data_IF_614076147416
#
_entry.id   IF_614076147416
#
_cell.length_a   1.000
_cell.length_b   1.000
_cell.length_c   1.000
_cell.angle_alpha   90.00
_cell.angle_beta   90.00
_cell.angle_gamma   90.00
#
_symmetry.space_group_name_H-M   'P 1'
#
loop_
_entity.id
_entity.type
_entity.pdbx_description
1 polymer ?
#
# COMPACT_ATOMS: atom_id res chain seq x y z
N UNK A 1 -12.64 3.98 -6.84
CA UNK A 1 -11.87 4.69 -5.79
C UNK A 1 -11.80 3.99 -4.60
N UNK A 2 -10.38 3.54 -4.17
CA UNK A 2 -9.88 2.40 -3.37
C UNK A 2 -10.44 2.42 -1.77
N UNK A 3 -10.71 3.92 -1.80
CA UNK A 3 -11.25 4.33 0.03
C UNK A 3 -12.46 3.92 0.65
N UNK A 4 -12.68 3.86 1.92
CA UNK A 4 -13.90 2.96 2.55
C UNK A 4 -15.05 4.00 1.92
N UNK A 5 -16.16 2.86 1.73
CA UNK A 5 -17.51 3.41 1.65
C UNK A 5 -17.88 4.16 2.81
N UNK A 6 -18.96 4.88 2.82
CA UNK A 6 -19.65 5.80 3.97
C UNK A 6 -19.47 4.50 5.59
N UNK A 7 -20.41 3.45 5.51
CA UNK A 7 -20.18 2.31 5.86
C UNK A 7 -19.08 1.75 6.70
N UNK A 8 -17.82 1.36 5.77
CA UNK A 8 -16.36 0.97 6.24
C UNK A 8 -16.22 2.39 7.31
N UNK A 9 -16.35 3.58 6.58
CA UNK A 9 -15.51 4.97 7.21
C UNK A 9 -16.29 4.78 8.43
N UNK A 10 -17.71 4.52 8.69
CA UNK A 10 -18.44 4.83 10.14
C UNK A 10 -18.00 3.44 11.47
N UNK A 11 -17.59 1.97 10.80
CA UNK A 11 -16.76 0.96 11.35
C UNK A 11 -15.58 1.06 11.36
N UNK A 12 -14.62 2.14 10.47
CA UNK A 12 -13.17 2.18 10.93
C UNK A 12 -13.27 3.30 12.04
N UNK A 13 -13.83 4.06 12.36
CA UNK A 13 -13.89 5.68 12.76
C UNK A 13 -14.42 5.02 14.31
N UNK A 14 -15.75 4.33 14.50
CA UNK A 14 -16.14 3.85 15.36
C UNK A 14 -16.39 2.76 16.32
N UNK A 15 -15.30 1.84 15.31
CA UNK A 15 -14.75 0.27 15.84
C UNK A 15 -13.67 -0.01 15.73
N UNK A 16 -13.05 0.23 14.58
CA UNK A 16 -11.47 -0.02 14.84
C UNK A 16 -10.60 0.97 15.14
N UNK A 17 -10.44 1.80 15.34
CA UNK A 17 -9.96 3.10 15.34
C UNK A 17 -10.01 2.92 17.26
N UNK A 18 -11.15 2.96 17.57
CA UNK A 18 -11.20 3.06 19.02
C UNK A 18 -10.35 1.65 20.12
N UNK A 19 -10.52 0.57 19.24
CA UNK A 19 -10.00 -0.99 19.40
C UNK A 19 -8.55 -1.04 19.30
N UNK A 20 -7.82 -0.44 18.22
CA UNK A 20 -6.63 -0.13 18.34
C UNK A 20 -6.15 0.71 19.63
N UNK A 21 -6.94 2.05 19.60
CA UNK A 21 -6.80 2.68 20.98
C UNK A 21 -6.17 1.97 22.39
N UNK A 22 -7.53 0.99 22.52
CA UNK A 22 -7.20 0.34 24.30
C UNK A 22 -6.81 -0.62 23.76
N UNK A 23 -6.45 -1.57 22.74
CA UNK A 23 -5.08 -2.11 22.84
C UNK A 23 -3.90 -1.82 22.45
N UNK A 24 -3.66 -0.27 22.62
CA UNK A 24 -2.48 0.49 22.37
C UNK A 24 -1.17 -0.32 21.20
N UNK A 25 0.00 -0.06 21.22
CA UNK A 25 0.96 -0.49 21.09
C UNK A 25 2.12 -0.20 21.77
N UNK A 26 3.02 -1.00 22.16
CA UNK A 26 4.12 -1.47 22.84
C UNK A 26 5.21 0.19 22.30
N UNK A 27 5.59 1.16 23.10
CA UNK A 27 6.55 2.28 22.67
C UNK A 27 8.01 1.57 22.15
N UNK A 28 8.43 0.16 22.81
CA UNK A 28 9.51 -0.10 21.95
C UNK A 28 9.18 -0.81 20.54
N UNK A 29 8.18 -1.27 20.54
CA UNK A 29 7.51 -1.51 19.02
C UNK A 29 6.99 -0.93 17.93
N UNK A 30 7.26 0.70 18.82
CA UNK A 30 6.91 1.80 17.50
C UNK A 30 7.97 2.11 16.45
N UNK A 31 7.87 2.59 15.16
CA UNK A 31 9.21 2.93 14.19
C UNK A 31 10.19 4.01 15.03
N UNK A 32 8.86 5.16 15.74
CA UNK A 32 10.02 6.04 16.21
C UNK A 32 11.19 5.72 17.27
N UNK A 33 11.17 4.40 17.95
CA UNK A 33 11.94 3.60 18.65
C UNK A 33 13.19 2.87 18.13
N UNK A 34 13.49 3.41 16.31
CA UNK A 34 14.37 2.77 15.74
C UNK A 34 15.69 2.94 16.17
N UNK A 35 16.17 3.68 17.35
CA UNK A 35 17.46 3.25 17.93
C UNK A 35 18.05 2.72 19.13
N UNK A 36 16.63 1.62 19.40
CA UNK A 36 16.83 0.31 20.62
C UNK A 36 16.35 -0.52 19.83
N UNK A 37 16.36 -1.80 20.32
CA UNK A 37 16.06 -3.42 19.97
C UNK A 37 14.60 -3.08 20.29
N UNK A 38 13.80 -3.60 19.95
CA UNK A 38 14.10 -4.80 18.74
C UNK A 38 13.62 -4.27 17.36
N UNK A 39 13.74 -3.01 17.26
CA UNK A 39 13.85 -1.92 15.83
C UNK A 39 15.08 -1.26 15.17
N UNK A 40 16.03 -1.63 16.03
CA UNK A 40 16.98 -1.59 15.38
C UNK A 40 17.73 -2.80 14.90
N UNK A 41 17.94 -2.86 13.88
CA UNK A 41 18.09 -3.78 13.06
C UNK A 41 19.68 -4.11 13.29
N UNK A 42 20.04 -5.97 13.51
CA UNK A 42 21.43 -6.05 14.17
C UNK A 42 22.34 -6.26 12.34
N UNK A 43 21.43 -6.12 11.47
CA UNK A 43 22.42 -6.48 10.21
C UNK A 43 22.22 -5.16 9.29
N UNK A 44 23.32 -4.95 8.88
CA UNK A 44 23.54 -3.47 7.89
C UNK A 44 23.24 -4.21 6.50
N UNK A 45 22.01 -4.89 6.30
CA UNK A 45 21.89 -5.56 5.10
C UNK A 45 20.46 -5.19 4.51
N UNK A 46 20.00 -3.55 4.45
CA UNK A 46 18.83 -3.52 3.76
C UNK A 46 17.90 -3.69 3.02
N UNK A 47 16.43 -4.31 3.44
CA UNK A 47 16.06 -5.35 2.56
C UNK A 47 14.39 -4.29 1.62
N UNK A 48 14.01 -4.82 1.00
CA UNK A 48 12.49 -4.03 0.16
C UNK A 48 11.55 -4.23 1.29
N UNK A 49 10.57 -3.59 1.69
CA UNK A 49 9.39 -4.11 1.94
C UNK A 49 8.88 -5.33 1.94
N UNK A 50 8.73 -5.20 0.34
CA UNK A 50 8.12 -6.58 -0.34
C UNK A 50 9.12 -8.11 -0.22
N UNK A 51 10.58 -7.76 0.09
CA UNK A 51 11.22 -8.89 0.86
C UNK A 51 11.23 -9.09 1.81
N UNK A 52 11.01 -8.28 2.85
CA UNK A 52 10.50 -8.43 4.39
C UNK A 52 9.37 -9.20 4.44
N UNK A 53 8.07 -8.72 4.19
CA UNK A 53 6.67 -8.73 4.03
C UNK A 53 5.73 -10.17 3.38
N UNK A 54 6.75 -10.28 2.27
CA UNK A 54 6.30 -11.29 1.38
C UNK A 54 6.41 -12.57 2.15
N UNK A 55 5.77 -13.52 1.93
CA UNK A 55 5.75 -15.28 2.41
C UNK A 55 5.73 -15.77 1.39
N UNK A 56 5.76 -16.02 -0.11
CA UNK A 56 5.29 -17.03 -1.29
C UNK A 56 6.27 -17.81 -1.13
N UNK A 57 7.52 -17.87 -0.44
CA UNK A 57 8.41 -18.41 -0.36
C UNK A 57 8.87 -18.50 1.20
N UNK A 58 8.21 -20.24 2.20
CA UNK A 58 8.18 -19.98 3.41
C UNK A 58 9.66 -19.92 3.77
N UNK A 59 10.71 -20.33 3.05
CA UNK A 59 12.03 -20.45 3.34
C UNK A 59 13.06 -19.48 3.10
N UNK A 60 12.14 -18.52 2.69
CA UNK A 60 12.54 -17.19 2.42
C UNK A 60 13.93 -16.88 1.58
N UNK A 61 14.33 -18.56 0.68
CA UNK A 61 15.07 -18.77 -0.63
C UNK A 61 15.19 -17.61 -1.64
N UNK A 62 13.63 -17.73 -1.83
CA UNK A 62 13.44 -16.19 -3.14
C UNK A 62 14.35 -15.22 -2.76
N UNK A 63 14.29 -14.27 -1.24
CA UNK A 63 15.11 -13.05 -1.06
C UNK A 63 16.69 -13.46 -1.14
N UNK A 64 16.83 -14.97 -0.78
CA UNK A 64 18.42 -15.37 -0.84
C UNK A 64 18.81 -15.36 -2.58
N UNK A 65 18.30 -16.09 -3.20
CA UNK A 65 18.59 -16.30 -4.52
C UNK A 65 19.25 -14.96 -5.34
N UNK A 66 17.97 -14.14 -4.82
CA UNK A 66 18.33 -12.40 -5.34
C UNK A 66 19.50 -11.88 -5.15
N UNK A 67 19.61 -12.19 -3.53
CA UNK A 67 20.61 -11.30 -2.90
C UNK A 67 21.71 -11.55 -2.66
N UNK A 68 21.95 -12.66 -2.75
CA UNK A 68 23.24 -13.69 -2.77
C UNK A 68 23.99 -14.55 -3.82
N UNK A 69 23.09 -15.46 -4.48
CA UNK A 69 23.33 -15.89 -6.12
C UNK A 69 23.20 -14.89 -6.92
N UNK A 70 22.25 -13.40 -6.92
CA UNK A 70 22.14 -12.72 -7.78
C UNK A 70 21.16 -13.35 -8.93
N UNK A 71 20.59 -13.95 -8.56
CA UNK A 71 19.29 -14.79 -9.69
C UNK A 71 18.28 -13.85 -9.43
N UNK A 72 17.70 -13.34 -10.75
CA UNK A 72 16.53 -12.17 -10.83
C UNK A 72 15.56 -13.22 -10.87
N UNK A 73 14.30 -13.68 -10.63
CA UNK A 73 13.15 -14.51 -11.27
C UNK A 73 12.55 -13.58 -12.07
N UNK A 74 12.05 -14.43 -13.12
CA UNK A 74 11.27 -13.63 -13.76
C UNK A 74 9.85 -13.39 -13.53
N UNK A 75 9.22 -12.11 -13.44
CA UNK A 75 7.96 -12.19 -12.95
C UNK A 75 7.21 -13.04 -13.31
N UNK A 76 5.72 -13.83 -12.19
CA UNK A 76 4.70 -14.27 -12.55
C UNK A 76 3.53 -13.20 -13.32
N UNK A 77 2.82 -14.29 -13.84
CA UNK A 77 1.67 -13.24 -14.28
C UNK A 77 0.70 -12.22 -13.39
N UNK A 78 0.63 -12.89 -12.40
CA UNK A 78 0.32 -12.04 -11.14
C UNK A 78 1.08 -11.01 -11.21
N UNK A 79 2.35 -10.81 -10.69
CA UNK A 79 3.38 -9.82 -10.10
C UNK A 79 3.38 -8.98 -11.75
N UNK A 80 3.23 -9.53 -12.85
CA UNK A 80 3.02 -8.45 -14.33
C UNK A 80 2.00 -7.67 -14.53
N UNK A 81 0.24 -8.51 -13.91
CA UNK A 81 -0.67 -7.42 -14.07
C UNK A 81 -1.04 -7.14 -12.73
N UNK A 82 -0.52 -6.85 -11.77
CA UNK A 82 -0.64 -5.99 -10.27
C UNK A 82 0.53 -4.58 -10.29
N UNK A 83 1.56 -5.25 -11.34
CA UNK A 83 2.32 -4.20 -11.80
C UNK A 83 1.57 -2.96 -12.32
N UNK A 84 1.56 -3.66 -13.98
CA UNK A 84 0.70 -2.96 -14.55
C UNK A 84 -1.02 -1.94 -14.00
N UNK A 85 -1.11 -3.03 -13.26
CA UNK A 85 -2.55 -1.88 -12.82
C UNK A 85 -2.41 -0.79 -11.65
N UNK A 86 -1.36 -1.13 -10.85
CA UNK A 86 -0.62 -0.49 -10.13
C UNK A 86 0.01 1.25 -10.73
N UNK A 87 0.64 0.62 -11.88
CA UNK A 87 0.81 1.79 -12.64
C UNK A 87 -0.26 2.57 -13.77
N UNK A 88 -1.18 1.68 -14.28
CA UNK A 88 -2.55 2.49 -14.66
C UNK A 88 -2.92 3.43 -13.49
N UNK A 89 -3.56 2.51 -12.29
CA UNK A 89 -3.91 3.69 -11.04
C UNK A 89 -3.16 4.79 -11.36
N UNK A 90 -1.82 4.74 -10.79
CA UNK A 90 -0.94 5.95 -10.72
C UNK A 90 -0.85 6.90 -11.87
N UNK A 91 -0.78 6.47 -13.00
CA UNK A 91 -1.01 7.39 -13.91
C UNK A 91 -2.01 8.34 -14.14
N UNK A 92 -3.29 7.40 -14.17
CA UNK A 92 -4.90 8.32 -13.80
C UNK A 92 -4.94 9.23 -12.34
N UNK A 93 -4.54 8.70 -11.51
CA UNK A 93 -4.83 9.83 -10.18
C UNK A 93 -3.81 11.19 -10.91
N UNK A 94 -3.07 10.96 -11.16
CA UNK A 94 -2.26 12.19 -11.34
C UNK A 94 -2.58 12.51 -12.60
N UNK A 95 -2.90 12.46 -13.71
CA UNK A 95 -3.94 12.96 -14.71
C UNK A 95 -5.02 13.60 -13.87
N UNK A 96 -6.23 13.34 -13.09
CA UNK A 96 -6.91 13.75 -12.58
C UNK A 96 -6.66 14.24 -11.79
N UNK A 97 -6.03 14.74 -10.59
CA UNK A 97 -5.34 15.97 -10.17
C UNK A 97 -5.01 17.16 -11.01
N UNK A 98 -4.20 16.95 -12.14
CA UNK A 98 -3.66 18.00 -13.09
C UNK A 98 -4.85 18.43 -13.80
N UNK A 99 -5.88 17.66 -14.20
CA UNK A 99 -7.14 18.40 -14.68
C UNK A 99 -8.00 18.85 -13.93
N UNK A 100 -7.87 19.02 -12.46
CA UNK A 100 -8.73 19.82 -11.79
C UNK A 100 -7.78 20.91 -10.92
N UNK A 101 -6.31 20.84 -11.12
CA UNK A 101 -6.03 22.01 -10.71
C UNK A 101 -5.63 22.66 -11.83
N UNK A 102 -5.90 22.23 -13.57
CA UNK A 102 -5.24 23.00 -14.38
C UNK A 102 -6.96 23.83 -14.68
N UNK A 103 -8.05 22.94 -14.67
CA UNK A 103 -9.23 24.18 -14.51
C UNK A 103 -9.43 24.76 -13.87
N UNK A 104 -9.15 24.41 -12.44
CA UNK A 104 -9.72 24.64 -11.24
C UNK A 104 -11.48 24.90 -10.75
N UNK A 105 -12.21 24.81 -9.86
CA UNK A 105 -13.59 24.90 -9.39
C UNK A 105 -14.51 25.81 -9.85
N UNK A 106 -13.76 26.64 -11.10
CA UNK A 106 -15.07 27.86 -12.24
C UNK A 106 -15.34 27.10 -13.43
N UNK A 107 -14.47 25.77 -13.85
CA UNK A 107 -14.24 25.07 -15.28
C UNK A 107 -15.07 23.61 -14.91
N UNK A 108 -15.08 23.04 -13.72
CA UNK A 108 -15.29 21.52 -13.37
C UNK A 108 -15.67 21.03 -14.26
N UNK A 109 -16.82 21.46 -15.48
CA UNK A 109 -16.75 20.70 -16.74
C UNK A 109 -15.79 20.33 -17.52
N UNK A 110 -15.17 21.30 -18.13
CA UNK A 110 -13.63 21.24 -18.44
C UNK A 110 -13.21 19.76 -17.85
N UNK A 111 -13.13 19.84 -16.36
CA UNK A 111 -11.91 19.11 -15.66
C UNK A 111 -12.43 17.82 -15.91
N UNK A 112 -13.93 17.71 -15.98
CA UNK A 112 -13.89 16.21 -15.49
C UNK A 112 -14.30 15.85 -17.14
N UNK A 113 -14.35 16.43 -18.00
CA UNK A 113 -13.95 16.28 -19.34
C UNK A 113 -12.87 15.33 -19.77
N UNK A 114 -12.00 16.43 -19.38
CA UNK A 114 -10.19 16.33 -19.22
C UNK A 114 -10.17 14.81 -18.80
N UNK A 115 -10.68 14.37 -17.59
CA UNK A 115 -10.50 13.32 -16.81
C UNK A 115 -10.90 12.09 -17.96
N UNK A 116 -12.02 12.46 -18.28
CA UNK A 116 -12.42 11.28 -19.03
C UNK A 116 -11.45 11.37 -20.32
N UNK A 117 -11.07 12.18 -21.16
CA UNK A 117 -9.45 11.68 -21.95
C UNK A 117 -8.72 10.78 -21.53
N UNK A 118 -8.49 10.21 -20.14
CA UNK A 118 -7.22 9.78 -19.96
C UNK A 118 -7.66 8.53 -20.65
N UNK A 119 -5.82 8.43 -21.41
CA UNK A 119 -5.93 7.29 -22.32
C UNK A 119 -6.01 5.96 -22.25
N UNK A 120 -6.84 5.63 -23.14
CA UNK A 120 -6.93 4.00 -22.84
C UNK A 120 -6.03 2.57 -22.75
N UNK A 121 -6.01 2.34 -21.39
CA UNK A 121 -5.17 1.20 -21.45
C UNK A 121 -5.44 -0.11 -22.39
N UNK A 122 -4.57 -0.72 -22.60
CA UNK A 122 -4.39 -2.15 -23.55
C UNK A 122 -5.33 -3.46 -23.04
N UNK A 123 -4.68 -3.79 -21.45
CA UNK A 123 -5.41 -5.13 -20.52
C UNK A 123 -6.98 -4.21 -20.45
N UNK A 124 -7.95 -5.10 -20.57
CA UNK A 124 -8.89 -5.57 -19.93
C UNK A 124 -9.52 -4.86 -18.59
N UNK A 125 -8.81 -5.69 -17.73
CA UNK A 125 -8.89 -5.24 -15.51
C UNK A 125 -8.42 -3.59 -15.75
N UNK A 126 -7.28 -2.97 -16.19
CA UNK A 126 -6.92 -1.76 -16.43
C UNK A 126 -8.25 -0.67 -17.34
N UNK A 127 -8.62 -0.91 -18.29
CA UNK A 127 -9.74 -0.50 -18.67
C UNK A 127 -11.61 -0.24 -17.87
N UNK A 128 -11.35 -1.33 -16.96
CA UNK A 128 -12.78 -1.45 -16.58
C UNK A 128 -12.38 -0.78 -14.80
N UNK A 129 -10.70 -0.57 -14.59
CA UNK A 129 -10.43 0.01 -13.53
C UNK A 129 -10.19 1.38 -13.71
N UNK A 130 -10.05 1.98 -14.58
CA UNK A 130 -9.70 3.20 -15.27
C UNK A 130 -11.34 3.82 -15.61
N UNK A 131 -11.97 3.10 -15.88
CA UNK A 131 -13.80 3.56 -16.19
C UNK A 131 -14.45 3.42 -14.57
N UNK A 132 -14.18 2.48 -13.70
CA UNK A 132 -14.49 3.10 -12.30
C UNK A 132 -14.14 4.20 -11.57
N UNK A 133 -12.76 4.60 -11.95
CA UNK A 133 -12.41 5.71 -10.98
C UNK A 133 -12.53 7.28 -11.84
N UNK A 134 -12.82 6.78 -13.00
CA UNK A 134 -13.57 8.05 -13.70
C UNK A 134 -15.02 8.28 -13.20
N UNK A 135 -16.35 7.17 -13.26
CA UNK A 135 -17.01 7.25 -12.64
C UNK A 135 -17.34 7.92 -11.02
N UNK A 136 -16.29 7.05 -10.49
CA UNK A 136 -16.35 7.07 -9.04
C UNK A 136 -15.88 8.71 -8.40
N UNK A 137 -14.98 9.65 -9.19
CA UNK A 137 -14.51 10.93 -8.87
C UNK A 137 -15.71 11.74 -9.73
N UNK A 138 -16.05 11.99 -10.99
CA UNK A 138 -17.26 12.71 -11.41
C UNK A 138 -18.52 12.47 -10.05
N UNK A 139 -18.69 11.38 -9.55
CA UNK A 139 -19.92 11.53 -8.95
C UNK A 139 -19.30 12.14 -7.29
N UNK A 140 -18.14 11.80 -6.79
CA UNK A 140 -17.44 12.79 -5.78
C UNK A 140 -17.65 14.62 -5.76
N UNK A 141 -16.83 14.50 -7.15
CA UNK A 141 -17.00 15.91 -7.53
C UNK A 141 -18.09 16.63 -7.28
N UNK A 142 -19.59 16.01 -7.92
CA UNK A 142 -20.72 17.00 -8.16
C UNK A 142 -21.26 16.39 -6.48
N UNK A 143 -21.32 15.47 -5.71
CA UNK A 143 -21.44 15.67 -4.34
C UNK A 143 -20.56 16.55 -3.29
N UNK A 144 -19.69 16.71 -3.52
CA UNK A 144 -18.60 17.97 -2.65
C UNK A 144 -18.66 19.17 -3.01
N UNK A 145 -19.19 19.72 -4.63
CA UNK A 145 -19.69 20.99 -5.03
C UNK A 145 -20.83 21.31 -4.18
N UNK A 146 -21.76 20.03 -4.50
CA UNK A 146 -23.22 20.20 -4.26
C UNK A 146 -23.60 20.64 -2.39
N UNK A 147 -22.61 19.72 -1.57
CA UNK A 147 -22.39 20.00 -0.06
C UNK A 147 -21.60 21.37 0.12
N UNK A 148 -20.61 21.51 -0.01
CA UNK A 148 -19.84 22.99 -0.63
C UNK A 148 -19.61 24.03 -1.66
N UNK A 149 -20.54 24.88 -1.88
CA UNK A 149 -21.01 25.34 -3.25
C UNK A 149 -19.84 26.65 -3.06
N UNK A 150 -19.21 27.32 -1.98
CA UNK A 150 -17.86 27.91 -2.03
C UNK A 150 -16.40 27.06 -2.03
N UNK A 151 -16.09 25.94 -2.24
CA UNK A 151 -14.90 24.97 -1.95
C UNK A 151 -14.04 25.50 -3.22
N UNK A 152 -13.19 25.90 -2.73
CA UNK A 152 -12.19 26.02 -3.51
C UNK A 152 -10.87 25.17 -3.83
N UNK A 153 -10.16 25.19 -4.86
CA UNK A 153 -9.54 24.10 -6.15
C UNK A 153 -8.88 23.10 -5.05
N UNK A 154 -8.19 23.77 -4.38
CA UNK A 154 -7.08 22.32 -3.70
C UNK A 154 -7.79 21.85 -2.65
N UNK A 155 -8.60 23.02 -1.80
CA UNK A 155 -9.72 21.91 -1.07
C UNK A 155 -10.81 20.64 -1.66
N UNK A 156 -11.28 20.91 -2.94
CA UNK A 156 -12.05 20.31 -3.86
C UNK A 156 -10.69 18.75 -4.00
N UNK A 157 -9.60 19.44 -4.74
CA UNK A 157 -8.85 18.15 -4.82
C UNK A 157 -8.53 17.32 -3.75
N UNK A 158 -8.19 18.04 -2.73
CA UNK A 158 -8.08 16.95 -1.07
C UNK A 158 -9.64 16.13 -0.35
N UNK A 159 -10.14 16.72 -0.92
CA UNK A 159 -11.71 16.19 -0.54
C UNK A 159 -11.93 14.80 -1.76
N UNK A 160 -12.24 14.89 -3.00
CA UNK A 160 -12.64 14.20 -3.85
C UNK A 160 -11.10 13.07 -4.16
N UNK A 161 -9.84 13.30 -3.86
CA UNK A 161 -8.93 13.00 -4.20
C UNK A 161 -7.75 12.52 -3.02
N UNK A 162 -7.98 12.57 -1.62
CA UNK A 162 -7.20 12.82 -0.75
C UNK A 162 -5.94 11.54 -0.86
N UNK A 163 -4.99 11.25 -1.77
CA UNK A 163 -4.65 10.29 -1.28
C UNK A 163 -2.69 10.76 -2.51
N UNK A 164 -1.91 10.54 -1.69
CA UNK A 164 -0.61 10.44 -2.44
C UNK A 164 -0.03 9.21 -2.64
N UNK A 165 0.18 8.91 -4.04
CA UNK A 165 0.54 7.64 -4.42
C UNK A 165 2.11 7.55 -4.63
N UNK A 166 2.68 6.55 -4.67
CA UNK A 166 4.29 6.81 -4.47
C UNK A 166 5.08 7.70 -3.17
N UNK A 167 4.13 7.46 -2.62
CA UNK A 167 5.06 8.33 -1.49
C UNK A 167 6.88 7.56 -1.04
N UNK A 168 7.65 8.28 -1.31
CA UNK A 168 8.94 7.99 -0.75
C UNK A 168 9.34 8.06 0.72
N UNK A 169 10.03 7.06 1.29
CA UNK A 169 9.90 6.79 2.60
C UNK A 169 11.74 6.69 2.75
N UNK A 170 12.67 7.15 3.40
CA UNK A 170 13.74 6.33 3.59
C UNK A 170 13.92 5.69 4.60
N UNK A 171 13.62 3.92 4.51
CA UNK A 171 13.70 3.34 5.69
C UNK A 171 14.98 2.74 6.58
N UNK A 172 15.86 3.33 6.03
CA UNK A 172 17.04 3.37 6.72
C UNK A 172 17.59 3.26 8.35
N UNK A 173 16.49 4.12 9.02
CA UNK A 173 16.51 3.27 10.47
C UNK A 173 16.24 2.22 10.99
N UNK A 174 15.46 1.78 10.14
CA UNK A 174 14.77 0.46 10.39
C UNK A 174 15.21 -0.89 9.43
N UNK A 175 16.48 -0.50 9.46
CA UNK A 175 17.59 -1.50 8.41
C UNK A 175 16.70 -2.00 6.99
N UNK A 176 15.61 -1.21 6.67
CA UNK A 176 15.01 -1.28 5.10
C UNK A 176 15.79 -0.71 3.78
N UNK A 177 15.20 -0.49 3.43
CA UNK A 177 15.81 0.10 1.80
C UNK A 177 15.35 1.90 2.14
N UNK A 178 16.43 2.39 1.16
CA UNK A 178 16.38 3.70 1.84
C UNK A 178 15.38 4.55 0.42
N UNK A 179 14.46 3.50 -0.32
CA UNK A 179 13.39 3.90 -1.40
C UNK A 179 12.41 3.25 -1.42
N UNK A 180 12.05 3.08 0.12
CA UNK A 180 10.61 2.83 0.00
C UNK A 180 9.51 3.47 -0.81
N UNK A 181 8.22 2.83 -0.95
CA UNK A 181 7.36 3.88 -1.90
C UNK A 181 6.00 2.83 -1.62
N UNK A 182 4.94 3.53 -1.06
CA UNK A 182 3.84 3.57 -0.16
C UNK A 182 2.86 3.22 -1.71
N UNK A 183 2.12 2.27 -1.81
CA UNK A 183 0.64 2.50 -3.21
C UNK A 183 0.08 3.64 -3.39
N UNK A 184 -0.40 3.87 -1.48
CA UNK A 184 -1.47 5.16 -1.17
C UNK A 184 -1.05 5.17 0.23
N UNK A 185 -1.29 6.19 0.03
CA UNK A 185 -0.74 7.06 1.54
C UNK A 185 -2.33 7.92 1.78
N UNK A 186 -3.38 7.79 2.62
CA UNK A 186 -4.17 9.21 3.00
C UNK A 186 -3.64 9.44 3.72
N UNK A 187 -3.44 10.65 4.35
CA UNK A 187 -2.98 11.65 6.05
C UNK A 187 -4.42 12.06 6.32
N UNK A 188 -5.37 12.19 5.55
CA UNK A 188 -7.02 12.52 6.41
C UNK A 188 -7.35 11.59 7.40
N UNK A 189 -6.91 10.36 7.34
CA UNK A 189 -7.27 9.25 8.44
C UNK A 189 -5.80 8.34 8.64
N UNK A 190 -5.73 8.12 10.07
CA UNK A 190 -4.50 8.02 10.16
C UNK A 190 -4.54 6.55 9.95
N UNK A 191 -4.72 5.83 8.75
CA UNK A 191 -4.63 4.62 7.98
C UNK A 191 -3.62 4.49 6.71
N UNK A 192 -2.90 3.25 6.98
CA UNK A 192 -1.99 3.30 5.88
C UNK A 192 -3.03 2.47 5.09
N UNK A 193 -2.67 2.14 3.65
CA UNK A 193 -3.36 1.44 2.71
C UNK A 193 -2.60 0.86 1.90
N UNK A 194 -2.74 -0.78 1.33
CA UNK A 194 -2.16 -1.96 0.06
C UNK A 194 -3.07 -1.71 -0.30
N UNK A 195 -3.08 -2.14 -1.77
CA UNK A 195 -3.68 -2.99 -3.11
C UNK A 195 -3.30 -3.72 -3.45
N UNK A 196 -3.86 -4.72 -3.36
CA UNK A 196 -4.05 -5.95 -3.91
C UNK A 196 -4.89 -6.80 -5.07
N UNK A 197 -4.60 -6.62 -6.29
CA UNK A 197 -5.12 -7.03 -7.69
C UNK A 197 -4.49 -8.14 -8.04
N UNK A 198 -5.74 -8.68 -8.26
CA UNK A 198 -6.10 -9.96 -8.89
C UNK A 198 -5.61 -11.48 -8.06
N UNK A 199 -5.49 -11.34 -6.05
CA UNK A 199 -5.09 -12.43 -5.92
C UNK A 199 -6.05 -12.41 -4.42
N UNK A 200 -5.75 -13.79 -3.96
CA UNK A 200 -6.13 -13.86 -2.98
C UNK A 200 -5.88 -13.24 -1.68
N UNK A 201 -6.66 -13.49 -0.54
CA UNK A 201 -6.20 -13.32 0.96
C UNK A 201 -5.33 -14.22 1.46
N UNK A 202 -4.04 -13.68 2.30
CA UNK A 202 -2.77 -14.24 2.57
C UNK A 202 -2.44 -14.02 3.75
N UNK A 203 -2.03 -14.59 4.52
CA UNK A 203 -2.05 -14.65 6.48
C UNK A 203 -0.76 -13.46 6.57
N UNK A 204 -0.23 -12.85 5.34
CA UNK A 204 1.40 -12.15 4.94
C UNK A 204 1.15 -11.15 4.77
N UNK A 205 -0.12 -10.38 4.43
CA UNK A 205 -0.48 -9.40 3.73
C UNK A 205 -0.84 -8.16 4.76
N UNK A 206 -0.81 -8.27 6.05
CA UNK A 206 -1.08 -7.28 7.33
C UNK A 206 0.21 -7.12 7.48
N UNK A 207 1.73 -8.07 7.40
CA UNK A 207 2.74 -7.54 7.76
C UNK A 207 3.30 -6.25 6.40
N UNK A 208 2.91 -6.14 5.28
CA UNK A 208 2.99 -4.79 4.56
C UNK A 208 2.44 -3.58 5.21
N UNK A 209 1.62 -3.58 5.36
CA UNK A 209 1.35 -2.31 6.38
C UNK A 209 1.85 -2.41 7.77
N UNK A 210 2.44 -3.14 8.67
CA UNK A 210 3.10 -3.41 9.77
C UNK A 210 4.18 -2.56 9.27
N UNK A 211 5.13 -3.03 8.21
CA UNK A 211 6.36 -2.20 8.16
C UNK A 211 6.04 -0.71 7.30
N UNK A 212 4.81 -0.72 6.76
CA UNK A 212 4.70 0.98 6.45
C UNK A 212 4.66 1.77 7.43
N UNK A 213 3.51 1.01 8.70
CA UNK A 213 3.60 2.11 9.90
C UNK A 213 4.58 2.54 10.68
N UNK A 214 6.01 1.20 10.83
CA UNK A 214 6.98 1.62 11.55
C UNK A 214 7.58 2.38 10.65
N UNK A 215 8.03 2.22 9.49
CA UNK A 215 8.60 3.79 8.65
C UNK A 215 7.86 4.89 8.92
N UNK A 216 6.57 4.90 8.96
CA UNK A 216 5.83 6.33 8.52
C UNK A 216 6.23 6.84 10.11
N UNK A 217 5.80 6.13 11.28
CA UNK A 217 6.34 6.59 12.56
C UNK A 217 7.79 7.01 12.72
N UNK A 218 8.39 6.26 12.53
CA UNK A 218 9.86 6.46 12.39
C UNK A 218 10.39 7.98 11.37
N UNK A 219 9.81 8.16 10.35
CA UNK A 219 9.53 9.62 9.71
C UNK A 219 8.99 10.76 10.31
N UNK A 220 7.71 10.77 10.53
CA UNK A 220 6.76 11.40 11.22
C UNK A 220 6.42 11.59 12.33
N UNK A 221 6.71 10.92 13.44
CA UNK A 221 6.92 10.71 14.70
C UNK A 221 4.90 10.76 15.38
N UNK A 222 4.23 10.29 14.66
CA UNK A 222 2.96 10.22 14.88
C UNK A 222 2.31 8.98 14.80
N UNK A 223 1.70 7.91 15.55
CA UNK A 223 1.07 7.01 15.94
C UNK A 223 -0.01 5.89 14.88
N UNK A 224 0.68 4.91 13.97
CA UNK A 224 -0.18 4.53 12.92
C UNK A 224 -0.46 3.21 12.93
N UNK A 225 -1.83 3.22 13.87
CA UNK A 225 -2.54 1.97 14.47
C UNK A 225 -3.19 0.88 13.80
N UNK A 226 -3.86 1.46 12.92
CA UNK A 226 -4.51 0.56 11.58
C UNK A 226 -4.07 0.67 10.23
N UNK A 227 -4.48 -0.29 9.71
CA UNK A 227 -4.26 -0.68 8.21
C UNK A 227 -5.42 -0.84 7.37
N UNK A 228 -5.61 -0.67 5.94
CA UNK A 228 -6.83 -1.16 5.37
C UNK A 228 -5.94 -2.05 4.22
N UNK A 229 -6.07 -3.43 3.83
CA UNK A 229 -6.22 -3.61 2.63
C UNK A 229 -7.40 -3.98 1.73
N UNK A 230 -7.12 -3.75 0.51
CA UNK A 230 -8.10 -3.10 -0.97
C UNK A 230 -7.95 -4.85 -1.74
N UNK A 231 -8.67 -5.73 -1.65
CA UNK A 231 -8.41 -6.32 -2.29
C UNK A 231 -9.66 -6.49 -3.78
N UNK A 232 -8.98 -5.90 -4.82
CA UNK A 232 -9.60 -5.77 -5.82
C UNK A 232 -9.46 -6.72 -6.82
N UNK A 233 -10.37 -7.03 -6.96
CA UNK A 233 -10.48 -8.49 -8.20
C UNK A 233 -11.53 -8.57 -9.47
N UNK A 234 -11.11 -8.61 -10.27
CA UNK A 234 -11.66 -8.40 -11.93
C UNK A 234 -12.42 -10.00 -12.20
N UNK A 235 -14.21 -10.14 -11.66
CA UNK A 235 -15.12 -10.74 -12.06
C UNK A 235 -16.25 -10.59 -13.11
N UNK A 236 -16.05 -10.95 -14.24
CA UNK A 236 -16.99 -11.29 -15.47
C UNK A 236 -16.92 -9.81 -15.98
N UNK A 237 -16.01 -9.00 -16.12
CA UNK A 237 -15.50 -7.99 -16.54
C UNK A 237 -15.92 -6.64 -15.84
N UNK A 238 -16.27 -7.13 -14.11
CA UNK A 238 -16.59 -6.28 -13.28
C UNK A 238 -15.20 -5.78 -11.90
N UNK A 239 -15.12 -4.96 -11.36
CA UNK A 239 -14.31 -4.62 -10.45
C UNK A 239 -14.96 -4.72 -9.20
N UNK A 240 -14.56 -6.02 -8.30
CA UNK A 240 -15.48 -6.67 -7.05
C UNK A 240 -14.06 -5.94 -6.28
N UNK A 241 -14.35 -5.35 -5.13
CA UNK A 241 -13.74 -4.39 -4.27
C UNK A 241 -13.93 -4.86 -2.74
N UNK A 242 -13.25 -5.86 -1.84
CA UNK A 242 -13.31 -6.08 -0.43
C UNK A 242 -11.89 -5.60 0.15
N UNK A 243 -12.67 -4.77 1.35
CA UNK A 243 -11.53 -4.04 2.17
C UNK A 243 -11.37 -4.54 3.69
N UNK A 244 -10.12 -5.23 4.12
CA UNK A 244 -10.03 -4.86 5.61
C UNK A 244 -9.43 -3.89 5.95
N UNK A 245 -9.76 -4.07 7.56
CA UNK A 245 -9.45 -2.63 8.48
C UNK A 245 -8.12 -3.85 9.51
N UNK A 246 -7.26 -3.89 9.33
CA UNK A 246 -5.97 -4.72 10.49
C UNK A 246 -5.68 -3.82 11.38
N UNK A 247 -5.57 -3.89 12.79
CA UNK A 247 -4.95 -3.45 14.17
C UNK A 247 -3.64 -3.62 13.81
N UNK A 248 -3.10 -2.64 13.48
CA UNK A 248 -1.15 -2.84 13.91
C UNK A 248 -0.51 -2.33 15.01
N UNK A 249 -1.05 -3.84 15.77
CA UNK A 249 -0.83 -4.34 17.24
C UNK A 249 0.92 -4.81 17.29
N UNK A 250 0.65 -4.94 18.72
CA UNK A 250 2.14 -5.42 18.98
C UNK A 250 2.76 -7.16 18.48
N UNK A 251 1.63 -7.19 17.80
CA UNK A 251 1.71 -9.28 17.36
C UNK A 251 2.23 -8.86 16.19
N UNK A 252 1.55 -8.33 15.26
CA UNK A 252 1.85 -8.44 13.96
C UNK A 252 3.21 -7.22 13.32
N UNK A 253 3.24 -6.78 14.76
CA UNK A 253 4.90 -5.69 14.58
C UNK A 253 5.75 -6.50 14.85
N UNK A 254 5.53 -7.43 16.04
CA UNK A 254 6.98 -8.31 16.28
C UNK A 254 7.11 -8.83 15.06
N UNK A 255 6.29 -10.34 14.58
CA UNK A 255 5.96 -10.45 12.94
C UNK A 255 6.81 -10.39 11.79
N UNK A 256 6.58 -8.88 11.57
CA UNK A 256 7.22 -8.29 10.66
C UNK A 256 8.81 -8.03 10.96
N UNK A 257 9.20 -7.58 12.79
CA UNK A 257 10.63 -7.60 12.93
C UNK A 257 11.35 -8.72 12.93
N UNK A 258 11.22 -10.09 13.19
CA UNK A 258 11.58 -11.53 12.96
C UNK A 258 11.75 -11.71 12.07
N UNK A 259 10.99 -11.29 10.77
CA UNK A 259 10.89 -11.52 9.55
C UNK A 259 12.15 -10.89 8.56
N UNK A 260 12.13 -9.64 9.11
CA UNK A 260 12.83 -8.95 8.64
C UNK A 260 14.10 -9.35 9.03
N UNK A 261 14.48 -9.52 10.12
CA UNK A 261 16.32 -10.02 11.13
C UNK A 261 16.32 -10.99 10.74
N UNK A 262 15.34 -12.21 10.75
CA UNK A 262 16.22 -13.52 9.81
C UNK A 262 16.04 -13.81 8.48
N UNK A 263 15.34 -12.86 7.56
CA UNK A 263 15.87 -12.72 5.95
C UNK A 263 17.19 -11.74 6.04
N UNK A 264 17.33 -10.47 6.62
CA UNK A 264 18.45 -10.24 7.02
C UNK A 264 19.66 -11.00 7.29
N UNK A 265 19.39 -11.77 8.02
CA UNK A 265 20.58 -12.63 8.81
C UNK A 265 20.73 -13.99 7.60
N UNK A 266 20.08 -14.13 6.95
CA UNK A 266 20.16 -15.00 5.72
C UNK A 266 20.89 -14.60 5.06
N UNK A 267 20.78 -12.87 4.58
CA UNK A 267 21.25 -12.40 3.62
C UNK A 267 22.82 -12.17 4.13
N UNK A 268 23.13 -12.09 5.34
CA UNK A 268 24.63 -11.58 5.84
C UNK A 268 25.05 -12.29 6.12
N UNK A 269 24.99 -13.33 6.28
CA UNK A 269 25.43 -14.71 7.04
C UNK A 269 25.62 -15.44 5.63
N UNK A 270 24.70 -15.38 4.13
CA UNK A 270 25.01 -16.24 3.38
C UNK A 270 24.08 -17.61 3.34
N UNK A 271 23.04 -17.81 4.06
CA UNK A 271 22.82 -19.14 4.77
C UNK A 271 21.97 -19.49 3.78
N UNK A 272 21.78 -20.49 2.84
CA UNK A 272 21.00 -21.07 1.83
C UNK A 272 19.91 -21.50 3.12
N UNK A 273 18.64 -21.16 3.07
CA UNK A 273 17.57 -22.20 3.89
C UNK A 273 17.05 -23.53 3.33
N UNK A 274 17.29 -23.45 2.07
CA UNK A 274 17.17 -24.88 1.38
C UNK A 274 15.60 -24.28 0.72
N UNK A 275 15.23 -25.11 -0.22
CA UNK A 275 13.65 -25.28 -1.08
C UNK A 275 12.86 -25.23 0.30
N UNK A 276 11.18 -24.83 -0.15
CA UNK A 276 10.44 -25.18 -0.03
C UNK A 276 9.34 -25.59 -0.83
N UNK A 277 8.74 -26.72 -0.35
CA UNK A 277 7.87 -27.42 -1.45
C UNK A 277 6.44 -26.23 -1.98
N UNK A 278 6.28 -26.28 -3.09
CA UNK A 278 5.09 -25.45 -3.27
C UNK A 278 5.11 -24.21 -3.67
N UNK A 279 6.54 -23.57 -3.81
CA UNK A 279 6.94 -22.72 -3.65
C UNK A 279 6.10 -21.66 -4.87
N UNK A 280 5.70 -20.38 -5.06
CA UNK A 280 5.04 -19.63 -6.10
C UNK A 280 6.07 -18.78 -6.69
N UNK A 281 6.92 -18.23 -5.61
CA UNK A 281 8.37 -17.48 -5.83
C UNK A 281 9.53 -18.35 -6.59
N UNK A 282 9.58 -19.33 -6.62
CA UNK A 282 10.39 -20.17 -7.71
C UNK A 282 11.47 -20.34 -6.93
N UNK A 283 11.40 -21.05 -5.45
CA UNK A 283 12.55 -22.14 -4.82
C UNK A 283 13.43 -22.80 -5.45
N UNK A 284 12.63 -23.11 -6.80
CA UNK A 284 13.19 -24.81 -7.26
C UNK A 284 14.30 -24.69 -8.53
N UNK A 285 15.06 -24.19 -8.75
CA UNK A 285 16.34 -23.51 -9.99
C UNK A 285 17.81 -23.02 -8.98
#
# INVERSE_FOLDING_TARGET
MFMPTAEERKRLLRGVIPRARRLGVDDTLRGWSWSAPPLLSPYEVPLGLSEVAGAYCETGRDVYARRVLGIEAEPNEKMLLGGALHGTLRDWVVHAKRSLYACGVGRIEEAVERIRTFPAPELPEAKTLVQYETDAIEFRIREAMSQFPRIGTDALVAQVLPVTLGQMLDGAFLGLSRRLSTDLLNLGEPVVLDIIFDDEKRDFHPLTLAGYALVLEAVYEFPVDVGLTVYANFRDGRLRMEREFTILGDEVRMEFIEARDEKQRMVADAMDPGSCEGCEAWCGR
#
